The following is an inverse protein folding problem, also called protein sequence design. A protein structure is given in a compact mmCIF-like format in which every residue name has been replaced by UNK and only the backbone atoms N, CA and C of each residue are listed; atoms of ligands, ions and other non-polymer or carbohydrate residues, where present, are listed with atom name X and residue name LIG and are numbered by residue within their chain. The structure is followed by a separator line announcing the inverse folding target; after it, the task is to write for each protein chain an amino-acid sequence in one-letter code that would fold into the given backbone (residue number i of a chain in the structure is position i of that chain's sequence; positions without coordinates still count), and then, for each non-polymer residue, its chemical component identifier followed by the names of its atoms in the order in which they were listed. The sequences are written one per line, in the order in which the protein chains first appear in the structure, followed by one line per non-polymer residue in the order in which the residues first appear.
data_IF_222743893673
#
_entry.id   IF_222743893673
#
_cell.length_a   1.000
_cell.length_b   1.000
_cell.length_c   1.000
_cell.angle_alpha   90.00
_cell.angle_beta   90.00
_cell.angle_gamma   90.00
#
_symmetry.space_group_name_H-M   'P 1'
#
loop_
_entity.id
_entity.type
_entity.pdbx_description
1 polymer ?
#
# COMPACT_ATOMS: atom_id res chain seq x y z
N UNK A 1 -10.51 -12.42 0.56
CA UNK A 1 -11.37 -13.96 -0.06
C UNK A 1 -11.04 -13.29 -1.81
N UNK A 2 -10.20 -13.69 -2.36
CA UNK A 2 -9.91 -13.15 -3.78
C UNK A 2 -10.80 -13.55 -4.40
N UNK A 3 -11.61 -13.15 -5.54
CA UNK A 3 -12.56 -13.64 -6.66
C UNK A 3 -11.73 -13.77 -7.70
N UNK A 4 -11.34 -15.06 -7.77
CA UNK A 4 -10.79 -15.37 -9.46
C UNK A 4 -11.85 -15.41 -10.33
N UNK A 5 -11.68 -14.49 -11.27
CA UNK A 5 -12.31 -14.39 -12.49
C UNK A 5 -11.98 -15.35 -13.43
N UNK A 6 -11.70 -16.38 -13.65
CA UNK A 6 -11.54 -17.62 -14.82
C UNK A 6 -11.98 -18.75 -13.85
N UNK A 7 -11.31 -20.04 -14.96
CA UNK A 7 -11.25 -21.27 -14.49
C UNK A 7 -10.47 -21.73 -13.05
N UNK A 8 -11.24 -22.31 -12.54
CA UNK A 8 -10.64 -23.05 -10.98
C UNK A 8 -9.61 -23.69 -11.25
N UNK A 9 -8.29 -22.94 -10.99
CA UNK A 9 -6.84 -23.51 -10.86
C UNK A 9 -7.17 -24.74 -10.48
N UNK A 10 -5.87 -25.85 -10.48
CA UNK A 10 -6.09 -27.18 -9.75
C UNK A 10 -5.16 -26.77 -8.99
N UNK A 11 -5.45 -27.42 -7.46
CA UNK A 11 -3.91 -27.51 -6.33
C UNK A 11 -2.26 -27.56 -6.99
N UNK A 12 -2.45 -28.16 -7.98
CA UNK A 12 -1.14 -28.56 -8.61
C UNK A 12 -0.80 -27.06 -9.33
N UNK A 13 -1.55 -26.65 -9.67
CA UNK A 13 -1.15 -25.49 -10.37
C UNK A 13 -1.02 -24.24 -9.54
N UNK A 14 -1.11 -24.03 -8.21
CA UNK A 14 -0.79 -22.97 -7.50
C UNK A 14 0.25 -23.42 -5.97
N UNK A 15 1.01 -24.44 -7.06
CA UNK A 15 2.29 -24.68 -5.75
C UNK A 15 1.89 -25.02 -4.25
N UNK A 16 2.88 -25.20 -3.44
CA UNK A 16 2.87 -24.70 -2.27
C UNK A 16 3.06 -23.47 -1.77
N UNK A 17 2.43 -23.01 -0.37
CA UNK A 17 2.11 -21.76 -0.16
C UNK A 17 2.71 -21.54 1.05
N UNK A 18 3.77 -20.98 1.53
CA UNK A 18 4.17 -20.79 2.99
C UNK A 18 4.50 -19.57 3.26
N UNK A 19 4.06 -18.78 4.92
CA UNK A 19 4.71 -18.16 5.34
C UNK A 19 4.99 -18.02 6.49
N UNK A 20 6.16 -17.39 6.92
CA UNK A 20 6.78 -17.01 7.86
C UNK A 20 6.73 -15.57 8.97
N UNK A 21 6.24 -15.48 10.23
CA UNK A 21 6.01 -13.83 10.31
C UNK A 21 6.55 -14.07 11.65
N UNK A 22 7.45 -12.94 11.68
CA UNK A 22 8.04 -12.75 13.45
C UNK A 22 8.00 -11.08 13.38
N UNK A 23 7.25 -10.55 14.55
CA UNK A 23 6.82 -9.38 15.11
C UNK A 23 7.29 -9.61 15.95
N UNK A 24 7.81 -8.15 16.44
CA UNK A 24 8.47 -7.37 17.77
C UNK A 24 7.47 -6.02 17.76
N UNK A 25 6.50 -6.04 19.18
CA UNK A 25 5.81 -5.61 19.77
C UNK A 25 6.64 -4.43 21.03
N UNK A 26 6.67 -3.11 20.63
CA UNK A 26 6.84 -2.20 22.13
C UNK A 26 6.06 -1.20 21.94
N UNK A 27 5.62 -0.87 23.44
CA UNK A 27 4.66 0.04 23.73
C UNK A 27 4.64 0.15 25.22
N UNK A 28 4.33 2.03 25.52
CA UNK A 28 3.45 2.44 26.55
C UNK A 28 2.58 3.25 26.58
N UNK A 29 2.29 3.86 27.35
CA UNK A 29 1.39 4.68 27.62
C UNK A 29 1.10 5.84 26.01
N UNK A 30 1.91 5.95 25.77
CA UNK A 30 1.98 7.00 24.68
C UNK A 30 2.71 6.85 23.40
N UNK A 31 2.97 5.66 23.28
CA UNK A 31 3.46 5.39 22.21
C UNK A 31 3.31 3.38 21.50
N UNK A 32 2.75 3.24 20.35
CA UNK A 32 3.04 1.65 19.97
C UNK A 32 4.19 1.53 18.74
N UNK A 33 4.57 0.29 18.79
CA UNK A 33 6.06 0.36 17.94
C UNK A 33 5.34 -1.36 17.50
N UNK A 34 5.56 -1.63 16.28
CA UNK A 34 5.02 -2.77 15.76
C UNK A 34 6.70 -3.21 14.32
N UNK A 35 6.77 -3.78 15.01
CA UNK A 35 7.98 -4.67 13.78
C UNK A 35 8.19 -5.62 12.89
N UNK A 36 7.63 -5.84 12.05
CA UNK A 36 7.57 -7.15 11.60
C UNK A 36 8.16 -7.85 10.50
N UNK A 37 8.89 -8.56 10.30
CA UNK A 37 9.54 -9.30 9.40
C UNK A 37 9.16 -10.62 8.74
N UNK A 38 8.39 -10.66 7.28
CA UNK A 38 7.79 -12.05 6.97
C UNK A 38 8.57 -12.22 5.66
N UNK A 39 8.29 -13.53 5.65
CA UNK A 39 8.53 -14.68 4.26
C UNK A 39 7.63 -14.98 3.88
N UNK A 40 7.65 -14.97 1.98
CA UNK A 40 6.31 -15.57 1.65
C UNK A 40 7.06 -16.79 0.64
N UNK A 41 6.42 -18.09 0.65
CA UNK A 41 6.85 -18.66 -0.78
C UNK A 41 5.69 -19.05 -1.37
N UNK A 42 6.20 -19.19 -3.03
CA UNK A 42 5.00 -19.59 -3.54
C UNK A 42 4.20 -19.10 -4.19
N UNK A 43 2.55 -19.19 -4.55
CA UNK A 43 1.90 -18.36 -5.35
C UNK A 43 1.22 -17.06 -4.98
N UNK A 44 1.19 -17.14 -3.70
CA UNK A 44 0.86 -15.90 -2.71
C UNK A 44 2.06 -14.89 -2.67
N UNK A 45 3.48 -15.31 -2.84
CA UNK A 45 4.47 -14.28 -2.71
C UNK A 45 4.12 -12.94 -3.62
N UNK A 46 3.78 -13.09 -4.57
CA UNK A 46 3.33 -11.99 -6.11
C UNK A 46 2.33 -10.71 -5.61
N UNK A 47 1.30 -11.56 -5.06
CA UNK A 47 0.15 -10.58 -4.68
C UNK A 47 1.04 -9.65 -3.38
N UNK A 48 1.96 -10.07 -2.64
CA UNK A 48 2.75 -9.36 -1.54
C UNK A 48 3.77 -8.19 -1.59
N UNK A 49 4.12 -8.56 -3.25
CA UNK A 49 4.74 -7.32 -4.04
C UNK A 49 4.09 -6.37 -4.85
N UNK A 50 3.32 -7.72 -5.24
CA UNK A 50 2.89 -6.05 -6.41
C UNK A 50 1.44 -5.60 -5.74
N UNK A 51 1.06 -5.29 -4.57
CA UNK A 51 0.08 -4.79 -4.05
C UNK A 51 -1.13 -5.47 -4.04
N UNK A 52 -1.41 -6.87 -4.43
CA UNK A 52 -2.68 -7.18 -4.56
C UNK A 52 -3.34 -7.47 -5.96
N UNK A 53 -2.58 -6.95 -7.11
CA UNK A 53 -3.49 -6.88 -8.52
C UNK A 53 -2.60 -8.01 -9.68
N UNK A 54 -1.90 -8.31 -9.66
CA UNK A 54 -1.24 -9.12 -10.46
C UNK A 54 -1.90 -10.59 -10.36
N UNK A 55 -2.37 -11.39 -11.28
CA UNK A 55 -2.75 -12.68 -11.37
C UNK A 55 -1.47 -13.31 -11.31
N UNK A 56 -2.06 -13.41 -9.93
CA UNK A 56 -0.38 -13.90 -9.03
C UNK A 56 -0.16 -15.62 -9.03
N UNK A 57 -0.83 -16.39 -10.05
CA UNK A 57 -0.97 -17.39 -9.72
C UNK A 57 -0.33 -18.16 -10.90
N UNK A 58 -0.10 -17.97 -11.83
CA UNK A 58 0.68 -18.72 -13.16
C UNK A 58 2.25 -19.02 -13.05
N UNK A 59 2.47 -17.88 -12.63
CA UNK A 59 4.21 -17.49 -12.72
C UNK A 59 5.10 -17.93 -10.68
N UNK A 60 4.20 -17.88 -9.99
CA UNK A 60 4.99 -17.54 -8.75
C UNK A 60 4.89 -18.91 -8.16
N UNK A 61 5.34 -19.73 -8.35
CA UNK A 61 5.44 -21.05 -7.68
C UNK A 61 6.26 -21.10 -6.94
N UNK A 62 7.62 -20.72 -7.28
CA UNK A 62 8.68 -20.71 -6.95
C UNK A 62 9.47 -19.38 -6.23
N UNK A 63 8.70 -18.33 -6.20
CA UNK A 63 9.00 -17.32 -6.08
C UNK A 63 8.54 -17.09 -4.21
N UNK A 64 9.85 -15.87 -3.81
CA UNK A 64 10.59 -15.78 -2.67
C UNK A 64 10.11 -14.38 -2.36
N UNK A 65 9.30 -14.27 -1.47
CA UNK A 65 9.14 -12.48 -1.13
C UNK A 65 9.53 -12.62 0.41
N UNK A 66 10.57 -11.55 0.95
CA UNK A 66 10.99 -10.91 2.08
C UNK A 66 10.14 -9.63 2.46
N UNK A 67 9.82 -9.32 3.36
CA UNK A 67 9.09 -8.17 3.71
C UNK A 67 9.53 -7.79 5.28
N UNK A 68 9.84 -6.55 5.25
CA UNK A 68 10.58 -6.19 6.71
C UNK A 68 9.07 -4.55 6.73
N UNK A 69 8.21 -4.48 7.55
CA UNK A 69 7.87 -3.57 7.87
C UNK A 69 7.71 -2.71 9.72
N UNK A 70 7.28 -1.46 9.27
CA UNK A 70 7.41 -0.54 11.01
C UNK A 70 6.26 0.36 10.75
N UNK A 71 5.88 -0.51 11.49
CA UNK A 71 4.32 0.34 11.90
C UNK A 71 4.49 0.51 13.57
N UNK A 72 3.79 2.37 13.77
CA UNK A 72 3.36 2.74 15.01
C UNK A 72 3.02 4.11 15.28
N UNK A 73 2.75 4.56 16.30
CA UNK A 73 2.09 6.01 16.24
C UNK A 73 3.27 5.94 17.88
N UNK A 74 3.04 8.04 17.88
CA UNK A 74 3.68 8.59 19.15
C UNK A 74 3.17 9.59 19.66
N UNK A 75 2.15 9.53 20.42
CA UNK A 75 1.42 10.64 21.03
C UNK A 75 2.16 11.64 21.87
N UNK A 76 2.96 12.78 21.65
CA UNK A 76 3.78 13.84 22.33
C UNK A 76 3.27 14.32 23.25
N UNK A 77 2.03 15.04 23.26
CA UNK A 77 0.98 15.84 24.17
C UNK A 77 -0.30 15.30 23.93
N UNK A 78 -1.19 15.90 24.14
CA UNK A 78 -2.69 15.91 24.12
C UNK A 78 -3.17 16.68 23.33
N UNK A 79 -2.22 17.08 22.64
CA UNK A 79 -2.56 17.71 21.10
C UNK A 79 -2.46 17.44 20.15
N UNK A 80 -0.57 16.86 20.50
CA UNK A 80 0.14 16.24 19.07
C UNK A 80 0.19 14.92 18.86
N UNK A 81 0.13 14.14 17.70
CA UNK A 81 0.64 12.76 17.64
C UNK A 81 0.59 12.37 16.41
N UNK A 82 1.53 11.25 16.48
CA UNK A 82 1.91 11.16 14.68
C UNK A 82 1.66 9.55 14.55
N UNK A 83 1.46 9.07 13.70
CA UNK A 83 1.25 7.37 13.02
C UNK A 83 2.49 7.40 11.94
N UNK A 84 2.87 6.17 11.49
CA UNK A 84 3.83 6.20 10.78
C UNK A 84 3.40 5.13 10.26
N UNK A 85 3.82 4.67 9.02
CA UNK A 85 4.30 3.21 8.76
C UNK A 85 5.83 3.41 7.63
N UNK A 86 6.39 2.12 7.63
CA UNK A 86 7.53 2.07 6.13
C UNK A 86 7.77 0.75 6.60
N UNK A 87 7.35 0.36 5.24
CA UNK A 87 7.65 -0.65 4.43
C UNK A 87 8.85 -0.88 3.11
N UNK A 88 9.18 -1.98 3.83
CA UNK A 88 9.99 -2.55 2.05
C UNK A 88 9.82 -4.22 1.86
N UNK A 89 9.74 -4.62 0.57
CA UNK A 89 9.72 -5.74 0.04
C UNK A 89 10.72 -6.28 -1.21
N UNK A 90 11.16 -7.56 -0.80
CA UNK A 90 12.04 -7.79 -2.25
C UNK A 90 11.66 -9.00 -2.38
N UNK A 91 10.92 -9.33 -3.53
CA UNK A 91 10.44 -10.39 -4.47
C UNK A 91 11.60 -10.91 -5.39
N UNK A 92 11.94 -12.01 -5.62
CA UNK A 92 12.19 -13.29 -6.34
C UNK A 92 11.99 -14.66 -6.57
N UNK A 93 12.81 -15.30 -7.26
CA UNK A 93 12.49 -16.59 -8.14
C UNK A 93 10.92 -16.50 -8.74
N UNK A 94 10.63 -15.64 -9.05
CA UNK A 94 9.57 -15.75 -10.01
C UNK A 94 9.76 -16.37 -11.45
N UNK A 95 8.91 -17.54 -11.51
CA UNK A 95 8.75 -17.95 -13.37
C UNK A 95 9.09 -16.89 -14.57
N UNK A 96 9.61 -17.52 -15.86
CA UNK A 96 9.33 -16.39 -16.77
C UNK A 96 7.64 -16.02 -17.27
N UNK A 97 7.27 -16.91 -16.78
CA UNK A 97 5.55 -16.83 -17.17
C UNK A 97 4.87 -15.67 -16.03
N UNK A 98 5.91 -15.30 -15.21
CA UNK A 98 4.96 -14.09 -14.07
C UNK A 98 4.61 -13.51 -14.72
N UNK A 99 4.04 -12.91 -15.43
CA UNK A 99 3.34 -11.26 -15.02
C UNK A 99 3.08 -10.32 -14.57
N UNK A 100 3.77 -9.20 -14.38
CA UNK A 100 3.43 -8.22 -13.26
C UNK A 100 3.20 -6.93 -13.72
N UNK A 101 2.30 -6.19 -13.51
CA UNK A 101 1.97 -4.67 -14.07
C UNK A 101 1.33 -4.85 -14.90
N UNK A 102 0.62 -3.89 -15.17
CA UNK A 102 -0.43 -3.45 -16.51
C UNK A 102 -0.08 -1.97 -16.86
N UNK A 103 0.58 -1.61 -17.60
CA UNK A 103 0.89 -0.36 -18.14
C UNK A 103 -0.13 -0.19 -19.11
N UNK A 104 -1.52 0.92 -18.66
CA UNK A 104 -2.25 1.30 -19.50
C UNK A 104 -1.95 2.78 -20.26
N UNK A 105 -0.93 2.37 -21.58
CA UNK A 105 -0.86 3.38 -22.45
C UNK A 105 -1.99 3.77 -23.19
N UNK A 106 -2.45 5.35 -23.04
CA UNK A 106 -3.46 5.43 -23.59
C UNK A 106 -2.94 5.45 -24.96
N UNK A 107 -4.33 4.16 -25.76
CA UNK A 107 -4.26 4.54 -27.27
C UNK A 107 -2.69 2.97 -28.02
N UNK A 108 -2.39 2.41 -26.54
CA UNK A 108 -1.36 1.15 -26.82
C UNK A 108 -2.07 0.49 -26.23
N UNK A 109 -1.91 -0.86 -26.61
CA UNK A 109 -1.96 -2.12 -26.14
C UNK A 109 -1.59 -3.05 -24.74
N UNK A 110 -2.00 -3.47 -23.85
CA UNK A 110 -1.35 -3.67 -22.63
C UNK A 110 -0.20 -4.23 -22.81
N UNK A 111 0.73 -3.57 -21.97
CA UNK A 111 1.68 -4.14 -22.19
C UNK A 111 2.35 -5.15 -20.96
N UNK A 112 2.16 -5.94 -20.65
CA UNK A 112 2.76 -7.18 -19.78
C UNK A 112 4.42 -7.29 -19.66
N UNK A 113 4.94 -7.31 -18.71
CA UNK A 113 6.28 -7.92 -18.40
C UNK A 113 6.56 -8.96 -17.50
N UNK A 114 7.49 -9.54 -17.94
CA UNK A 114 7.79 -10.87 -17.09
C UNK A 114 8.51 -10.49 -16.05
N UNK A 115 8.25 -10.95 -14.75
CA UNK A 115 9.59 -10.14 -13.81
C UNK A 115 10.22 -11.17 -13.16
N UNK A 116 11.41 -10.84 -12.83
CA UNK A 116 13.04 -11.74 -12.27
C UNK A 116 12.63 -11.17 -10.95
N UNK A 117 12.79 -9.81 -10.91
CA UNK A 117 12.94 -9.97 -9.28
C UNK A 117 12.21 -8.48 -9.17
N UNK A 118 12.15 -7.88 -7.95
CA UNK A 118 10.71 -6.83 -7.80
C UNK A 118 11.04 -6.26 -6.21
N UNK A 119 11.18 -5.22 -6.37
CA UNK A 119 11.63 -4.36 -4.76
C UNK A 119 10.75 -2.88 -4.95
N UNK A 120 10.15 -2.85 -3.42
CA UNK A 120 9.26 -2.13 -3.56
C UNK A 120 9.14 -1.60 -1.95
N UNK A 121 9.34 -0.02 -1.98
CA UNK A 121 9.33 0.46 -1.06
C UNK A 121 8.28 1.41 -0.75
N UNK A 122 7.56 1.62 0.77
CA UNK A 122 6.45 2.46 0.89
C UNK A 122 6.89 3.04 2.30
N UNK A 123 6.44 4.59 2.18
CA UNK A 123 6.50 4.93 3.66
C UNK A 123 5.06 5.92 3.70
N UNK A 124 4.72 6.33 4.92
CA UNK A 124 3.89 7.08 5.27
C UNK A 124 3.66 7.53 6.77
N UNK A 125 3.55 8.70 6.64
CA UNK A 125 3.63 9.62 7.65
C UNK A 125 2.35 10.21 8.18
N UNK A 126 1.30 10.06 9.57
CA UNK A 126 0.44 11.13 9.79
C UNK A 126 0.41 11.79 10.92
N UNK A 127 0.63 12.88 10.96
CA UNK A 127 0.82 13.96 12.32
C UNK A 127 -0.71 14.47 12.01
N UNK A 128 -1.14 14.28 13.36
CA UNK A 128 -2.27 14.71 13.63
C UNK A 128 -2.52 15.22 14.68
N UNK A 129 -2.64 16.72 14.83
CA UNK A 129 -3.08 18.50 15.56
C UNK A 129 -4.89 18.40 16.09
N UNK A 130 -4.84 17.94 17.19
CA UNK A 130 -6.27 18.58 17.92
C UNK A 130 -6.80 20.08 17.56
N UNK A 131 -7.13 20.72 17.51
CA UNK A 131 -7.64 22.01 17.65
C UNK A 131 -8.31 22.50 18.80
N UNK A 132 -9.80 21.62 18.92
CA UNK A 132 -10.55 21.84 19.94
C UNK A 132 -11.09 20.64 20.82
N UNK A 133 -11.90 20.39 21.52
CA UNK A 133 -12.44 18.79 22.08
C UNK A 133 -13.04 17.96 21.07
N UNK A 134 -13.51 18.59 19.99
CA UNK A 134 -14.15 17.55 19.56
C UNK A 134 -13.73 18.18 17.77
N UNK A 135 -12.51 18.71 17.63
CA UNK A 135 -11.83 18.92 16.34
C UNK A 135 -10.56 18.54 16.16
N UNK A 136 -10.27 17.69 14.87
CA UNK A 136 -8.61 17.63 15.04
C UNK A 136 -8.47 17.87 13.50
N UNK A 137 -6.83 18.45 12.66
CA UNK A 137 -6.49 18.24 11.78
C UNK A 137 -5.20 17.13 11.30
N UNK A 138 -5.53 16.52 10.11
CA UNK A 138 -4.98 15.74 10.33
C UNK A 138 -4.00 15.45 8.43
N UNK A 139 -2.75 15.53 9.00
CA UNK A 139 -1.99 14.94 7.64
C UNK A 139 -1.56 13.88 7.06
N UNK A 140 -1.75 13.82 5.80
CA UNK A 140 -0.66 12.37 5.43
C UNK A 140 -0.08 12.50 4.24
N UNK A 141 1.20 11.85 4.34
CA UNK A 141 2.44 11.96 3.70
C UNK A 141 2.71 10.86 3.00
N UNK A 142 2.57 10.28 2.16
CA UNK A 142 2.80 9.05 1.93
C UNK A 142 3.81 8.92 0.46
N UNK A 143 4.91 8.23 0.28
CA UNK A 143 5.53 8.06 -0.62
C UNK A 143 5.39 6.42 -1.07
N UNK A 144 5.70 5.99 -1.92
CA UNK A 144 5.98 4.36 -2.85
C UNK A 144 7.29 4.88 -3.62
N UNK A 145 7.84 3.20 -3.98
CA UNK A 145 9.15 3.25 -4.88
C UNK A 145 9.25 1.72 -5.41
N UNK A 146 8.73 1.50 -6.28
CA UNK A 146 8.45 0.28 -6.57
C UNK A 146 9.94 0.19 -7.92
N UNK A 147 10.93 -1.00 -8.11
CA UNK A 147 11.61 -1.53 -9.06
C UNK A 147 10.84 -3.16 -9.88
N UNK A 148 11.39 -2.94 -10.72
CA UNK A 148 10.98 -4.29 -11.21
C UNK A 148 12.61 -4.27 -12.16
N UNK A 149 13.10 -5.74 -12.09
CA UNK A 149 14.08 -6.09 -12.82
C UNK A 149 13.14 -7.06 -14.05
N UNK A 150 12.97 -7.22 -15.27
CA UNK A 150 12.55 -7.95 -16.20
C UNK A 150 13.19 -9.52 -16.60
N UNK A 151 13.03 -10.44 -17.11
CA UNK A 151 13.43 -11.58 -17.65
C UNK A 151 14.37 -11.05 -19.11
N UNK A 152 13.92 -9.63 -19.69
CA UNK A 152 14.16 -9.55 -21.11
C UNK A 152 15.21 -8.67 -20.61
N UNK A 153 15.73 -8.10 -19.75
CA UNK A 153 16.88 -7.33 -19.10
C UNK A 153 16.65 -5.78 -18.73
N UNK A 154 15.26 -5.41 -18.59
CA UNK A 154 14.42 -3.87 -18.27
C UNK A 154 14.48 -3.79 -16.98
N UNK A 155 14.76 -2.58 -16.84
CA UNK A 155 14.10 -2.37 -15.52
C UNK A 155 13.59 -1.14 -15.65
N UNK A 156 11.96 -1.29 -14.56
CA UNK A 156 10.79 -0.46 -14.68
C UNK A 156 11.08 -0.07 -13.44
N UNK A 157 11.31 1.38 -12.97
CA UNK A 157 10.63 1.91 -11.93
C UNK A 157 9.92 3.01 -12.15
N UNK A 158 9.23 2.63 -11.14
CA UNK A 158 8.17 3.59 -10.59
C UNK A 158 7.75 4.12 -9.19
N UNK A 159 6.95 5.66 -9.46
CA UNK A 159 7.33 6.19 -7.97
C UNK A 159 5.92 6.89 -7.89
N UNK A 160 5.45 6.67 -6.41
CA UNK A 160 4.41 8.12 -6.38
C UNK A 160 4.83 8.92 -5.16
N UNK A 161 3.37 9.66 -4.68
CA UNK A 161 3.37 10.61 -3.66
C UNK A 161 2.54 10.78 -3.39
N UNK A 162 2.00 10.89 -2.01
CA UNK A 162 0.12 11.61 -1.80
C UNK A 162 0.31 12.08 -0.75
N UNK A 163 -0.41 13.47 -0.85
CA UNK A 163 -0.16 14.29 0.01
C UNK A 163 -2.12 14.65 0.51
N UNK A 164 -2.35 14.63 1.71
CA UNK A 164 -3.77 14.15 2.14
C UNK A 164 -3.62 15.23 3.41
N UNK A 165 -4.86 16.55 3.37
CA UNK A 165 -5.05 17.35 4.63
C UNK A 165 -6.46 16.89 5.03
N UNK A 166 -7.17 16.55 5.84
CA UNK A 166 -8.25 16.13 6.04
C UNK A 166 -8.69 17.24 7.54
N UNK A 167 -10.01 18.04 7.83
CA UNK A 167 -10.62 18.59 8.77
C UNK A 167 -11.45 17.28 9.67
N UNK A 168 -11.53 17.34 10.71
CA UNK A 168 -12.07 15.97 11.09
C UNK A 168 -13.46 16.65 12.27
N UNK A 169 -14.26 16.46 12.46
CA UNK A 169 -15.16 16.31 13.65
C UNK A 169 -15.34 15.31 14.34
N UNK A 170 -15.01 15.08 15.45
CA UNK A 170 -15.24 13.70 16.34
C UNK A 170 -15.51 14.10 17.82
N UNK A 171 -16.32 13.11 18.10
CA UNK A 171 -16.95 13.03 19.89
C UNK A 171 -15.42 13.67 20.62
N UNK A 172 -15.45 14.04 21.67
CA UNK A 172 -14.37 14.29 22.76
C UNK A 172 -14.23 12.48 23.18
N UNK A 173 -13.62 12.10 22.43
CA UNK A 173 -13.18 10.31 23.03
C UNK A 173 -12.30 10.63 23.99
N UNK A 174 -11.01 11.46 24.43
CA UNK A 174 -9.92 11.53 24.87
C UNK A 174 -8.84 10.52 24.35
N UNK A 175 -9.94 10.40 23.07
CA UNK A 175 -8.08 9.81 21.74
C UNK A 175 -8.21 10.73 20.86
N UNK A 176 -6.56 11.02 20.82
CA UNK A 176 -6.03 11.68 19.98
C UNK A 176 -5.90 11.40 18.26
N UNK A 177 -5.75 10.19 18.10
CA UNK A 177 -5.55 9.38 17.14
C UNK A 177 -6.39 8.73 16.71
N UNK A 178 -7.62 8.14 17.26
CA UNK A 178 -8.23 6.87 17.08
C UNK A 178 -9.95 7.51 17.48
N UNK A 179 -11.24 7.20 16.92
CA UNK A 179 -11.97 6.96 17.75
C UNK A 179 -13.16 7.75 16.15
N UNK A 180 -14.58 7.84 16.28
CA UNK A 180 -14.85 8.21 15.55
C UNK A 180 -15.33 9.62 15.00
N UNK A 181 -15.39 9.69 13.17
CA UNK A 181 -15.11 11.10 12.86
C UNK A 181 -15.25 11.06 11.89
N UNK A 182 -15.73 12.64 11.36
CA UNK A 182 -16.34 12.65 10.07
C UNK A 182 -15.45 13.76 9.47
N UNK A 183 -14.77 13.36 8.24
CA UNK A 183 -13.65 13.83 7.78
C UNK A 183 -13.74 14.47 6.45
N UNK A 184 -13.56 16.09 6.14
CA UNK A 184 -13.35 16.44 4.64
C UNK A 184 -11.75 16.78 4.74
N UNK A 185 -12.23 16.13 3.23
CA UNK A 185 -10.45 16.25 2.95
C UNK A 185 -10.04 16.67 1.42
N UNK A 186 -9.25 17.35 1.15
CA UNK A 186 -8.13 17.20 0.31
C UNK A 186 -7.30 16.54 -0.03
N UNK A 187 -6.82 15.55 -1.21
CA UNK A 187 -5.69 14.83 -1.35
C UNK A 187 -5.43 14.84 -2.64
N UNK A 188 -3.97 15.43 -2.98
CA UNK A 188 -3.05 15.53 -4.33
C UNK A 188 -2.74 14.14 -4.85
N UNK A 189 -1.99 13.93 -5.12
CA UNK A 189 -1.93 12.24 -5.56
C UNK A 189 -0.62 12.53 -6.67
N UNK A 190 0.37 12.77 -6.92
CA UNK A 190 1.28 12.38 -8.15
C UNK A 190 2.06 10.60 -8.04
N UNK A 191 2.12 10.77 -9.25
CA UNK A 191 2.43 8.86 -9.87
C UNK A 191 3.23 9.13 -11.38
N UNK A 192 4.37 8.57 -11.66
CA UNK A 192 4.89 8.49 -12.73
C UNK A 192 3.60 7.66 -13.54
N UNK A 193 3.71 7.86 -15.02
CA UNK A 193 2.88 8.08 -16.21
C UNK A 193 1.96 6.59 -16.12
N UNK A 194 3.24 5.75 -15.60
CA UNK A 194 2.97 4.05 -15.90
C UNK A 194 2.41 3.46 -14.39
N UNK A 195 2.37 4.19 -13.56
CA UNK A 195 1.78 3.85 -11.97
C UNK A 195 0.61 4.29 -11.68
N UNK A 196 -0.52 5.08 -12.49
CA UNK A 196 -1.62 5.44 -11.86
C UNK A 196 -2.16 4.58 -11.15
N UNK A 197 -2.67 3.20 -11.23
CA UNK A 197 -3.34 2.24 -10.52
C UNK A 197 -2.75 1.91 -9.82
N UNK A 198 -1.42 1.51 -9.74
CA UNK A 198 -0.97 0.85 -8.66
C UNK A 198 -0.32 1.87 -7.74
N UNK A 199 0.09 2.98 -7.85
CA UNK A 199 0.43 4.01 -7.17
C UNK A 199 -1.13 4.34 -5.67
N UNK A 200 -1.88 4.51 -6.39
CA UNK A 200 -3.42 4.64 -5.62
C UNK A 200 -3.28 3.48 -4.46
N UNK A 201 -2.86 2.62 -5.00
CA UNK A 201 -3.60 1.23 -3.57
C UNK A 201 -2.01 0.93 -2.77
N UNK A 202 -0.72 1.33 -3.72
CA UNK A 202 0.63 1.16 -2.52
C UNK A 202 0.52 2.35 -1.50
N UNK A 203 0.41 3.21 -1.85
CA UNK A 203 0.07 4.70 -1.10
C UNK A 203 -1.13 4.76 0.06
N UNK A 204 -2.02 3.91 0.08
CA UNK A 204 -3.22 3.69 0.94
C UNK A 204 -3.40 4.84 1.97
N UNK A 205 -4.25 4.69 2.58
CA UNK A 205 -4.93 5.34 3.84
C UNK A 205 -6.15 6.41 3.58
N UNK A 206 -6.22 7.32 4.00
CA UNK A 206 -7.90 7.95 4.26
C UNK A 206 -8.93 8.26 2.87
N UNK A 207 -8.11 7.87 1.47
CA UNK A 207 -9.28 7.48 0.65
C UNK A 207 -8.43 6.38 -0.49
N UNK A 208 -9.38 5.66 -0.72
CA UNK A 208 -9.11 4.42 -1.42
C UNK A 208 -10.19 4.78 -2.79
N UNK A 209 -9.55 5.68 -3.97
CA UNK A 209 -10.46 5.67 -5.33
C UNK A 209 -10.09 5.29 -6.69
N UNK A 210 -11.01 4.59 -7.29
CA UNK A 210 -10.79 3.63 -8.33
C UNK A 210 -11.31 4.65 -9.38
N UNK A 211 -10.40 5.47 -10.23
CA UNK A 211 -10.44 6.09 -11.36
C UNK A 211 -9.13 5.99 -12.43
N UNK A 212 -9.50 4.35 -13.02
CA UNK A 212 -8.32 3.78 -13.38
C UNK A 212 -8.03 4.34 -14.95
N UNK A 213 -8.85 5.16 -15.63
CA UNK A 213 -8.93 6.00 -17.03
C UNK A 213 -8.07 7.05 -17.04
N UNK A 214 -7.06 7.69 -16.73
CA UNK A 214 -7.10 9.36 -17.11
C UNK A 214 -5.50 9.17 -17.11
N UNK A 215 -4.92 9.64 -18.32
CA UNK A 215 -3.61 9.64 -18.46
C UNK A 215 -2.52 10.73 -17.72
N UNK A 216 -2.79 10.95 -16.46
CA UNK A 216 -2.46 12.33 -15.92
C UNK A 216 -2.04 11.39 -14.79
N UNK A 217 -0.13 12.26 -14.74
CA UNK A 217 0.33 11.59 -13.52
C UNK A 217 0.62 12.34 -12.10
N UNK A 218 -0.94 13.00 -11.87
CA UNK A 218 -1.39 13.62 -10.68
C UNK A 218 -3.12 13.30 -10.63
N UNK A 219 -3.34 14.21 -9.73
CA UNK A 219 -5.12 14.02 -9.44
C UNK A 219 -5.19 14.67 -7.92
N UNK A 220 -6.27 15.17 -8.20
CA UNK A 220 -6.93 16.27 -6.75
C UNK A 220 -8.42 15.52 -6.28
N UNK A 221 -8.27 15.46 -5.61
CA UNK A 221 -9.86 14.66 -4.80
C UNK A 221 -9.89 15.25 -3.42
N UNK A 222 -11.33 15.97 -3.34
CA UNK A 222 -12.34 16.01 -2.62
C UNK A 222 -13.13 15.41 -1.91
N UNK A 223 -13.16 15.22 -0.55
CA UNK A 223 -14.34 14.05 -0.05
C UNK A 223 -14.56 14.73 1.29
N UNK A 224 -16.05 13.94 1.57
CA UNK A 224 -16.18 13.71 3.31
C UNK A 224 -16.11 11.94 3.12
N UNK A 225 -15.66 11.40 4.38
CA UNK A 225 -15.82 10.27 4.76
C UNK A 225 -16.29 10.23 6.32
N UNK A 226 -17.27 8.92 6.59
CA UNK A 226 -17.76 8.63 8.02
C UNK A 226 -16.66 7.52 8.46
N UNK A 227 -16.17 7.56 9.73
CA UNK A 227 -15.30 6.22 10.64
C UNK A 227 -16.09 5.73 11.45
N UNK A 228 -16.66 4.77 11.97
CA UNK A 228 -17.08 4.36 12.96
C UNK A 228 -15.94 3.32 13.48
N UNK A 229 -15.60 3.24 14.83
CA UNK A 229 -15.05 2.03 15.57
C UNK A 229 -15.83 1.79 16.82
N UNK A 230 -16.65 1.08 16.59
CA UNK A 230 -16.97 0.49 18.18
C UNK A 230 -16.13 -0.77 19.08
#
# INVERSE_FOLDING_TARGET
VTRQSGAVKSKDDLGNNNRFNLELHVGGSNFWNNTSFEWFHGSNAGVETSGGWADAYAGAKSANVYRIHNMGHYIFNSYFGVEHLISYAYGTGYDKEYKSGSVYDAGKDYVEYSVEKEKLFKAVVRPTVKLTKMTKLVAELGAYKQIVDTFEGDKITENGQKYTLAYCITPDTGNLLWGPAIKFFVTYIHADKHSDDYGRQVVGGITSYDNAYQDVNHNTMFGVQAEGSW
#
